data_IF_879456853004
#
_entry.id   IF_879456853004
#
_cell.length_a   1.000
_cell.length_b   1.000
_cell.length_c   1.000
_cell.angle_alpha   90.00
_cell.angle_beta   90.00
_cell.angle_gamma   90.00
#
_symmetry.space_group_name_H-M   'P 1'
#
loop_
_entity.id
_entity.type
_entity.pdbx_description
1 polymer ?
#
# COMPACT_ATOMS: atom_id res chain seq x y z
N UNK A 1 -16.87 6.29 12.93
CA UNK A 1 -17.88 6.00 12.62
C UNK A 1 -17.98 5.84 11.08
N UNK A 2 -17.01 7.01 10.12
CA UNK A 2 -17.43 7.09 8.77
C UNK A 2 -16.08 5.89 8.53
N UNK A 3 -14.96 5.50 8.89
CA UNK A 3 -14.58 4.34 8.36
C UNK A 3 -15.00 3.12 8.29
N UNK A 4 -15.53 2.77 9.80
CA UNK A 4 -16.66 2.19 9.67
C UNK A 4 -17.54 1.65 8.23
N UNK A 5 -18.16 2.59 8.26
CA UNK A 5 -18.99 2.56 6.88
C UNK A 5 -18.32 2.52 5.35
N UNK A 6 -17.50 2.87 5.88
CA UNK A 6 -16.41 2.59 4.03
C UNK A 6 -16.16 1.11 4.40
N UNK A 7 -15.30 1.06 5.26
CA UNK A 7 -15.24 -0.84 5.79
C UNK A 7 -16.46 -1.71 5.64
N UNK A 8 -17.55 -1.40 5.86
CA UNK A 8 -18.88 -2.27 5.50
C UNK A 8 -19.07 -2.25 4.22
N UNK A 9 -19.13 -0.88 3.54
CA UNK A 9 -18.96 -0.96 2.24
C UNK A 9 -18.29 -1.78 1.01
N UNK A 10 -17.07 -1.85 1.59
CA UNK A 10 -16.17 -3.24 0.78
C UNK A 10 -16.65 -4.02 1.21
N UNK A 11 -17.07 -4.69 1.92
CA UNK A 11 -17.60 -6.03 2.59
C UNK A 11 -19.06 -6.42 2.34
N UNK A 12 -20.04 -5.33 1.78
CA UNK A 12 -20.88 -5.69 1.12
C UNK A 12 -20.44 -6.32 -0.58
N UNK A 13 -19.49 -5.73 -1.24
CA UNK A 13 -19.02 -6.07 -2.30
C UNK A 13 -18.49 -7.40 -2.13
N UNK A 14 -17.77 -7.25 -1.27
CA UNK A 14 -16.29 -8.07 -1.31
C UNK A 14 -16.57 -8.78 0.21
N UNK A 15 -17.41 -9.55 0.54
CA UNK A 15 -17.50 -10.43 2.06
C UNK A 15 -16.52 -11.16 2.54
N UNK A 16 -15.23 -11.33 1.59
CA UNK A 16 -14.35 -12.49 2.14
C UNK A 16 -12.90 -11.73 1.81
N UNK A 17 -13.12 -10.07 1.90
CA UNK A 17 -12.03 -9.47 1.87
C UNK A 17 -11.50 -9.35 3.24
N UNK A 18 -10.18 -10.43 3.34
CA UNK A 18 -9.72 -10.40 4.34
C UNK A 18 -8.73 -9.39 5.19
N UNK A 19 -8.28 -8.37 4.39
CA UNK A 19 -7.53 -7.33 5.18
C UNK A 19 -8.29 -6.10 5.54
N UNK A 20 -9.89 -6.31 5.03
CA UNK A 20 -11.05 -5.28 5.37
C UNK A 20 -11.37 -5.97 6.32
N UNK A 21 -12.06 -7.31 6.57
CA UNK A 21 -12.31 -8.31 7.81
C UNK A 21 -11.21 -7.92 8.83
N UNK A 22 -10.01 -7.86 8.92
CA UNK A 22 -9.06 -7.66 9.82
C UNK A 22 -9.24 -6.07 10.26
N UNK A 23 -9.24 -5.12 9.57
CA UNK A 23 -9.03 -3.78 10.00
C UNK A 23 -10.19 -3.36 10.39
N UNK A 24 -11.41 -3.91 10.04
CA UNK A 24 -12.38 -3.72 10.42
C UNK A 24 -12.54 -4.32 12.32
N UNK A 25 -12.53 -5.74 12.06
CA UNK A 25 -12.16 -6.57 13.77
C UNK A 25 -11.08 -5.00 14.32
N UNK A 26 -10.33 -4.84 14.27
CA UNK A 26 -9.12 -3.97 15.04
C UNK A 26 -9.88 -2.86 15.38
N UNK A 27 -10.56 -2.15 14.73
CA UNK A 27 -11.06 -0.83 15.12
C UNK A 27 -12.74 -1.39 15.89
N UNK A 28 -13.43 -2.33 15.72
CA UNK A 28 -14.38 -2.67 16.67
C UNK A 28 -14.52 -3.07 17.97
N UNK A 29 -12.73 -3.71 18.49
CA UNK A 29 -11.92 -3.74 19.49
C UNK A 29 -11.58 -2.41 20.10
N UNK A 30 -11.12 -1.29 18.84
CA UNK A 30 -10.91 0.00 19.99
C UNK A 30 -12.13 0.56 20.32
N UNK A 31 -12.77 0.42 19.74
CA UNK A 31 -14.13 0.76 20.04
C UNK A 31 -14.96 0.23 21.26
N UNK A 32 -14.44 -0.61 21.53
CA UNK A 32 -14.91 -2.13 22.93
C UNK A 32 -15.82 -2.97 22.24
N UNK A 33 -16.10 -3.07 20.71
CA UNK A 33 -17.26 -4.06 20.24
C UNK A 33 -16.66 -5.16 20.24
N UNK A 34 -16.20 -5.89 21.07
CA UNK A 34 -15.38 -6.92 20.93
C UNK A 34 -15.62 -8.18 20.49
N UNK A 35 -17.34 -8.20 20.46
CA UNK A 35 -17.78 -9.06 19.87
C UNK A 35 -18.10 -9.67 18.25
N UNK A 36 -17.84 -8.17 18.05
CA UNK A 36 -17.74 -7.86 16.41
C UNK A 36 -16.12 -8.00 16.43
N UNK A 37 -15.60 -7.33 16.91
CA UNK A 37 -13.90 -7.59 16.70
C UNK A 37 -13.91 -9.24 16.67
N UNK A 38 -14.26 -10.11 17.61
CA UNK A 38 -14.01 -11.65 17.57
C UNK A 38 -14.31 -12.32 16.23
N UNK A 39 -15.52 -11.88 15.62
CA UNK A 39 -15.85 -12.33 14.71
C UNK A 39 -15.47 -12.04 13.27
N UNK A 40 -14.84 -10.84 12.96
CA UNK A 40 -14.29 -10.79 12.20
C UNK A 40 -12.72 -11.28 12.15
N UNK A 41 -11.88 -11.55 13.40
CA UNK A 41 -10.87 -12.35 13.79
C UNK A 41 -10.83 -13.82 12.38
N UNK A 42 -12.34 -14.19 13.35
CA UNK A 42 -12.57 -15.25 13.32
C UNK A 42 -13.04 -16.08 11.83
N UNK A 43 -13.03 -14.85 10.79
CA UNK A 43 -13.76 -15.07 9.10
C UNK A 43 -12.06 -15.26 8.81
N UNK A 44 -11.32 -13.86 8.97
CA UNK A 44 -9.80 -13.73 8.60
C UNK A 44 -9.08 -15.17 8.77
N UNK A 45 -9.41 -15.43 10.08
CA UNK A 45 -8.68 -17.04 10.28
C UNK A 45 -9.56 -18.26 9.74
N UNK A 46 -10.78 -18.33 8.98
CA UNK A 46 -11.19 -19.32 8.35
C UNK A 46 -10.70 -19.05 7.15
N UNK A 47 -10.69 -18.06 6.77
CA UNK A 47 -10.04 -17.34 5.04
C UNK A 47 -8.20 -18.11 5.30
N UNK A 48 -7.97 -17.77 6.23
CA UNK A 48 -6.20 -18.03 6.05
C UNK A 48 -5.86 -18.36 7.40
N UNK A 49 -5.99 -19.83 7.65
CA UNK A 49 -5.43 -20.30 9.12
C UNK A 49 -4.01 -20.18 9.75
N UNK A 50 -3.30 -19.87 8.81
CA UNK A 50 -1.89 -19.41 8.49
C UNK A 50 -1.56 -17.98 9.25
N UNK A 51 -2.65 -17.09 9.62
CA UNK A 51 -2.78 -15.67 9.89
C UNK A 51 -2.68 -15.74 11.38
N UNK A 52 -0.73 -15.20 11.35
CA UNK A 52 -0.11 -15.12 12.83
C UNK A 52 -0.65 -14.32 13.55
N UNK A 53 -0.89 -12.68 12.55
CA UNK A 53 -1.41 -11.38 13.51
C UNK A 53 -2.84 -11.67 13.61
N UNK A 54 -3.66 -12.45 13.10
CA UNK A 54 -5.18 -12.63 13.33
C UNK A 54 -4.86 -13.32 14.56
N UNK A 55 -4.58 -14.17 14.74
CA UNK A 55 -4.18 -15.10 16.43
C UNK A 55 -3.93 -14.26 17.25
N UNK A 56 -2.65 -13.40 16.97
CA UNK A 56 -2.01 -12.73 18.17
C UNK A 56 -2.92 -11.63 18.16
N UNK A 57 -4.06 -10.55 17.15
CA UNK A 57 -4.82 -9.81 18.05
C UNK A 57 -6.20 -9.78 18.63
N UNK A 58 -6.54 -11.29 18.11
CA UNK A 58 -7.37 -12.33 18.80
C UNK A 58 -7.62 -12.46 20.07
N UNK A 59 -6.25 -12.87 20.27
CA UNK A 59 -5.63 -13.60 22.18
C UNK A 59 -5.51 -11.79 22.74
N UNK A 60 -5.20 -10.59 22.08
CA UNK A 60 -5.59 -9.20 23.00
C UNK A 60 -6.93 -9.02 23.35
N UNK A 61 -8.00 -9.36 22.41
CA UNK A 61 -9.27 -8.78 22.71
C UNK A 61 -10.02 -9.87 23.12
N UNK A 62 -9.48 -11.17 23.73
CA UNK A 62 -9.63 -12.01 24.59
C UNK A 62 -8.83 -11.89 25.88
N UNK A 63 -8.11 -10.83 25.94
CA UNK A 63 -7.57 -10.80 27.34
C UNK A 63 -8.41 -9.52 27.90
N UNK A 64 -8.78 -8.37 26.61
CA UNK A 64 -9.67 -7.56 27.34
C UNK A 64 -10.88 -7.97 27.89
N UNK A 65 -11.39 -9.26 27.44
CA UNK A 65 -13.04 -9.97 27.76
C UNK A 65 -12.54 -10.75 28.99
N UNK A 66 -11.72 -10.68 29.76
CA UNK A 66 -10.97 -11.76 30.58
C UNK A 66 -10.86 -13.20 30.60
N UNK A 67 -10.82 -13.21 28.92
CA UNK A 67 -10.80 -14.92 28.69
C UNK A 67 -9.61 -15.71 28.27
N UNK A 68 -9.15 -15.49 29.45
CA UNK A 68 -7.38 -15.93 29.53
C UNK A 68 -7.50 -16.94 28.53
N UNK A 69 -7.37 -18.09 28.89
CA UNK A 69 -7.13 -19.08 28.34
C UNK A 69 -7.58 -19.19 27.24
N UNK A 70 -8.55 -18.88 26.11
CA UNK A 70 -8.75 -18.50 25.18
C UNK A 70 -7.55 -17.84 24.10
N UNK A 71 -7.16 -16.70 24.80
CA UNK A 71 -6.04 -15.89 24.98
C UNK A 71 -4.38 -16.67 24.73
N UNK A 72 -4.42 -17.35 25.69
CA UNK A 72 -3.29 -18.67 25.31
C UNK A 72 -2.99 -19.35 24.56
N UNK A 73 -4.20 -20.02 23.74
CA UNK A 73 -4.19 -20.71 22.76
C UNK A 73 -4.06 -19.94 21.36
N UNK A 74 -4.49 -18.88 21.30
CA UNK A 74 -4.36 -17.73 20.28
C UNK A 74 -2.66 -17.39 20.26
N UNK A 75 -2.10 -17.09 21.05
CA UNK A 75 -0.75 -16.95 21.53
C UNK A 75 0.10 -18.31 21.10
N UNK A 76 -0.04 -19.66 21.55
CA UNK A 76 0.25 -20.55 21.89
C UNK A 76 0.61 -21.30 20.07
N UNK A 77 -0.68 -20.71 18.99
CA UNK A 77 -0.82 -20.60 18.14
C UNK A 77 0.20 -19.86 16.67
N UNK A 78 -0.26 -18.38 17.63
CA UNK A 78 0.61 -17.53 16.94
C UNK A 78 2.40 -17.90 17.19
N UNK A 79 2.78 -18.59 18.40
CA UNK A 79 4.11 -18.69 18.23
C UNK A 79 4.37 -19.78 17.40
N UNK A 80 3.85 -20.94 17.62
CA UNK A 80 3.79 -22.09 16.67
C UNK A 80 4.07 -21.83 15.45
N UNK A 81 3.08 -20.85 14.77
CA UNK A 81 3.50 -20.53 13.33
C UNK A 81 4.45 -19.43 13.11
N UNK A 82 4.94 -18.75 13.86
CA UNK A 82 6.00 -17.99 13.99
C UNK A 82 6.78 -18.00 15.05
N UNK A 83 7.72 -19.16 15.84
CA UNK A 83 8.92 -18.87 17.06
C UNK A 83 9.44 -17.69 17.07
N UNK A 84 9.80 -16.73 16.50
CA UNK A 84 10.52 -15.92 16.49
C UNK A 84 9.84 -14.69 16.75
N UNK A 85 8.09 -14.53 17.45
CA UNK A 85 7.60 -13.69 17.66
C UNK A 85 7.32 -13.17 19.21
N UNK A 86 8.59 -12.61 19.27
CA UNK A 86 9.09 -12.37 20.79
C UNK A 86 7.54 -11.38 21.45
N UNK A 87 7.25 -11.04 20.88
CA UNK A 87 5.81 -10.00 21.48
C UNK A 87 4.76 -10.65 21.82
N UNK A 88 4.32 -12.04 20.98
CA UNK A 88 3.48 -12.87 21.81
C UNK A 88 4.14 -14.18 22.99
N UNK A 89 5.45 -14.12 22.89
CA UNK A 89 5.83 -14.38 24.37
C UNK A 89 5.67 -13.59 25.32
N UNK A 90 5.93 -12.05 25.51
CA UNK A 90 5.80 -11.50 26.40
C UNK A 90 4.19 -10.96 26.58
N UNK A 91 3.20 -11.24 25.88
CA UNK A 91 1.89 -11.03 25.95
C UNK A 91 1.61 -12.45 26.99
N UNK A 92 1.67 -13.45 26.28
CA UNK A 92 1.84 -14.88 26.97
C UNK A 92 2.12 -14.78 28.29
N UNK A 93 3.15 -14.24 28.30
CA UNK A 93 4.04 -14.59 29.78
C UNK A 93 2.85 -13.51 30.62
N UNK A 94 2.51 -12.16 30.51
CA UNK A 94 1.44 -11.22 30.84
C UNK A 94 0.16 -12.38 31.36
N UNK A 95 -0.36 -13.14 30.46
CA UNK A 95 -1.06 -13.87 30.56
C UNK A 95 -1.26 -15.02 31.69
N UNK A 96 -0.11 -15.24 31.48
CA UNK A 96 0.08 -16.57 32.62
C UNK A 96 0.75 -16.25 33.91
N UNK A 97 0.94 -14.67 34.22
CA UNK A 97 0.76 -14.20 35.06
C UNK A 97 -0.62 -13.75 35.89
N UNK A 98 -1.53 -13.44 35.04
CA UNK A 98 -2.84 -13.45 35.80
C UNK A 98 -3.60 -14.49 35.92
N UNK A 99 -2.98 -15.81 35.31
CA UNK A 99 -3.63 -17.15 35.71
C UNK A 99 -2.84 -17.59 36.21
N UNK A 100 -1.27 -17.19 37.39
CA UNK A 100 -1.19 -17.42 38.88
C UNK A 100 0.24 -18.44 37.74
N UNK A 101 0.54 -18.77 36.57
CA UNK A 101 1.51 -19.63 36.16
C UNK A 101 2.69 -19.18 36.49
N UNK A 102 3.14 -18.93 37.47
CA UNK A 102 4.72 -17.99 37.53
C UNK A 102 5.89 -18.20 37.14
N UNK A 103 5.84 -19.70 36.98
CA UNK A 103 7.08 -20.30 36.50
C UNK A 103 7.08 -20.07 34.96
N UNK A 104 6.08 -20.92 34.54
CA UNK A 104 5.86 -20.61 33.01
C UNK A 104 5.64 -19.15 32.19
N UNK A 105 5.07 -17.90 33.18
CA UNK A 105 5.12 -16.86 32.87
C UNK A 105 7.04 -16.12 32.66
N UNK A 106 7.63 -16.36 33.61
CA UNK A 106 9.25 -16.19 33.76
C UNK A 106 9.52 -16.78 32.34
N UNK A 107 9.47 -18.12 32.35
CA UNK A 107 10.25 -18.81 31.16
C UNK A 107 9.79 -17.96 29.43
N UNK A 108 8.78 -17.68 29.24
CA UNK A 108 8.14 -17.05 28.30
C UNK A 108 8.85 -15.45 28.21
N UNK A 109 9.08 -14.82 29.33
CA UNK A 109 9.22 -13.50 29.16
C UNK A 109 11.03 -13.81 29.39
N UNK A 110 11.60 -14.31 29.65
CA UNK A 110 13.07 -14.83 29.42
C UNK A 110 13.43 -15.20 27.84
N UNK A 111 12.70 -15.81 27.57
CA UNK A 111 12.41 -16.26 25.56
C UNK A 111 12.78 -15.26 24.99
N UNK A 112 11.40 -14.08 25.64
CA UNK A 112 10.60 -12.91 25.01
C UNK A 112 12.42 -12.14 25.07
N UNK A 113 12.85 -11.98 26.01
CA UNK A 113 14.52 -10.92 25.81
C UNK A 113 15.37 -11.60 25.36
N UNK A 114 15.45 -12.50 25.10
CA UNK A 114 16.26 -13.66 24.56
C UNK A 114 15.98 -13.39 22.80
N UNK A 115 15.23 -13.28 22.33
CA UNK A 115 14.55 -13.16 20.88
C UNK A 115 15.05 -11.32 20.56
N UNK A 116 14.05 -10.65 21.59
CA UNK A 116 14.43 -9.22 21.22
C UNK A 116 16.52 -9.05 20.74
N UNK A 117 16.85 -9.61 22.12
CA UNK A 117 18.61 -9.21 22.15
C UNK A 117 19.09 -10.05 20.73
N UNK A 118 18.63 -11.18 20.84
CA UNK A 118 19.41 -11.86 18.95
C UNK A 118 18.89 -10.80 17.57
N UNK A 119 17.75 -10.41 18.02
CA UNK A 119 16.95 -10.00 17.12
C UNK A 119 17.62 -8.30 16.54
N UNK A 120 18.28 -7.86 18.14
CA UNK A 120 19.12 -6.19 17.96
C UNK A 120 20.42 -6.53 17.72
N UNK A 121 21.11 -7.56 17.76
CA UNK A 121 22.56 -8.45 17.69
C UNK A 121 22.73 -8.33 15.93
N UNK A 122 21.68 -9.19 15.58
CA UNK A 122 21.34 -9.71 13.98
C UNK A 122 21.23 -8.14 13.16
N UNK A 123 20.07 -7.05 13.79
CA UNK A 123 20.33 -5.90 12.77
C UNK A 123 21.70 -5.30 12.46
N UNK A 124 22.64 -5.46 13.71
CA UNK A 124 23.88 -4.57 13.51
C UNK A 124 24.46 -5.48 12.37
N UNK A 125 24.60 -6.43 12.23
CA UNK A 125 25.51 -7.18 11.32
C UNK A 125 25.35 -7.41 10.31
N UNK A 126 24.03 -7.82 9.81
CA UNK A 126 22.76 -8.33 8.55
C UNK A 126 21.90 -8.04 8.00
N UNK A 127 21.86 -6.76 7.14
CA UNK A 127 20.05 -6.34 6.35
C UNK A 127 20.01 -7.57 5.45
N UNK A 128 20.61 -8.76 5.09
CA UNK A 128 20.04 -10.10 4.55
C UNK A 128 19.41 -11.33 4.92
N UNK A 129 20.04 -10.74 6.39
CA UNK A 129 18.88 -11.52 7.40
C UNK A 129 17.73 -11.44 7.69
N UNK A 130 17.50 -10.19 7.96
CA UNK A 130 16.63 -9.46 7.84
C UNK A 130 14.99 -9.87 7.10
N UNK A 131 15.70 -9.67 5.07
CA UNK A 131 14.77 -9.92 4.59
C UNK A 131 14.35 -11.49 4.45
N UNK A 132 15.32 -12.61 4.69
CA UNK A 132 15.11 -13.86 4.85
C UNK A 132 13.80 -14.25 5.68
N UNK A 133 13.72 -13.59 6.84
CA UNK A 133 12.87 -13.61 8.07
C UNK A 133 11.38 -12.63 7.44
N UNK A 134 11.63 -11.68 6.50
CA UNK A 134 10.55 -10.65 6.21
C UNK A 134 10.09 -11.73 5.09
N UNK A 135 10.66 -12.27 4.35
CA UNK A 135 10.07 -13.44 3.17
C UNK A 135 9.13 -14.27 4.12
N UNK A 136 9.45 -15.07 4.50
CA UNK A 136 8.77 -16.23 5.76
C UNK A 136 7.53 -15.38 6.03
N UNK A 137 8.03 -14.47 6.99
CA UNK A 137 6.54 -13.57 7.75
C UNK A 137 5.87 -12.80 6.77
N UNK A 138 6.21 -12.41 5.59
CA UNK A 138 5.38 -11.91 4.08
C UNK A 138 4.66 -13.76 3.91
N UNK A 139 5.34 -14.59 3.64
CA UNK A 139 4.33 -15.92 2.98
C UNK A 139 3.56 -16.28 4.22
N UNK A 140 3.38 -16.20 5.76
CA UNK A 140 3.07 -16.06 6.53
C UNK A 140 1.50 -15.37 6.92
N UNK A 141 1.81 -14.25 5.89
CA UNK A 141 1.10 -13.42 5.96
C UNK A 141 -0.61 -13.56 4.91
N UNK A 142 0.11 -13.66 3.75
CA UNK A 142 -0.77 -13.74 2.45
C UNK A 142 -1.57 -13.31 2.23
N UNK A 143 -1.72 -11.99 2.62
CA UNK A 143 -2.84 -10.92 2.07
C UNK A 143 -1.69 -10.58 1.36
N UNK A 144 -2.27 -10.23 0.22
CA UNK A 144 -1.54 -8.91 -0.95
C UNK A 144 -1.40 -7.62 0.00
N UNK A 145 -1.01 -7.76 0.85
CA UNK A 145 -0.62 -6.17 1.71
C UNK A 145 0.84 -6.61 2.16
N UNK A 146 1.69 -6.08 1.35
CA UNK A 146 2.95 -5.72 2.37
C UNK A 146 2.78 -5.31 3.87
N UNK A 147 2.54 -5.89 4.57
CA UNK A 147 3.14 -5.44 6.01
C UNK A 147 4.73 -4.43 6.32
N UNK A 148 4.61 -3.44 6.30
CA UNK A 148 6.13 -2.91 6.21
C UNK A 148 6.56 -3.07 7.81
N UNK A 149 8.02 -3.18 7.62
CA UNK A 149 8.62 -3.71 8.78
C UNK A 149 9.05 -2.03 9.56
N UNK A 150 8.27 -1.97 10.70
CA UNK A 150 8.11 -1.80 11.67
C UNK A 150 8.23 -2.41 13.01
N UNK A 151 9.49 -1.73 14.23
CA UNK A 151 9.79 -2.15 15.49
C UNK A 151 8.43 -2.77 16.20
N UNK A 152 8.27 -3.75 16.43
CA UNK A 152 7.41 -4.15 18.03
C UNK A 152 7.59 -3.95 18.84
N UNK A 153 7.96 -2.54 19.00
CA UNK A 153 8.17 -1.84 20.56
C UNK A 153 7.38 -1.14 21.17
N UNK A 154 5.98 -1.27 21.13
CA UNK A 154 5.41 -0.75 21.82
C UNK A 154 4.18 -1.93 22.66
N UNK A 155 3.75 -1.13 23.38
CA UNK A 155 2.99 -1.80 24.94
C UNK A 155 1.60 -2.04 24.43
N UNK A 156 1.04 -1.28 23.69
CA UNK A 156 -0.15 -1.13 23.17
C UNK A 156 -0.69 -1.87 22.39
N UNK A 157 -2.22 -2.37 21.81
CA UNK A 157 -3.01 -3.09 21.16
C UNK A 157 -2.47 -2.07 20.05
N UNK A 158 -2.02 -2.75 18.86
CA UNK A 158 -1.36 -2.26 17.85
C UNK A 158 -1.17 -1.82 16.69
N UNK A 159 -2.48 -1.03 16.51
CA UNK A 159 -2.75 0.43 15.74
C UNK A 159 -1.36 1.29 15.42
N UNK A 160 -0.60 1.64 16.07
CA UNK A 160 0.32 2.55 15.24
C UNK A 160 1.70 2.28 14.89
N UNK A 161 1.57 1.02 14.29
CA UNK A 161 2.60 -0.19 13.48
C UNK A 161 1.91 -0.95 12.55
N UNK A 162 0.89 -0.96 11.95
CA UNK A 162 0.28 -1.38 10.81
C UNK A 162 0.67 -0.59 9.92
N UNK A 163 1.87 -0.49 9.02
CA UNK A 163 1.88 0.57 7.85
C UNK A 163 0.82 -0.17 6.78
N UNK A 164 -0.64 0.04 7.09
CA UNK A 164 -1.09 0.17 6.07
C UNK A 164 -1.03 1.21 5.45
N UNK A 165 -0.35 0.28 4.03
CA UNK A 165 -0.05 1.69 2.51
C UNK A 165 -1.64 2.01 1.89
N UNK A 166 -1.57 2.70 1.64
CA UNK A 166 -2.60 3.88 0.25
C UNK A 166 -2.78 2.04 -0.74
N UNK A 167 -3.67 1.67 -0.91
CA UNK A 167 -3.98 1.28 -2.37
C UNK A 167 -3.39 2.12 -3.55
N UNK A 168 -2.57 1.74 -4.53
CA UNK A 168 -1.91 2.39 -5.31
C UNK A 168 -2.29 3.07 -5.98
N UNK A 169 -1.83 4.19 -6.70
CA UNK A 169 -2.11 4.78 -7.66
C UNK A 169 -2.67 4.58 -8.87
N UNK A 170 -3.92 5.31 -9.49
CA UNK A 170 -4.40 4.56 -10.97
C UNK A 170 -3.81 5.57 -12.05
N UNK A 171 -3.22 4.78 -12.96
CA UNK A 171 -2.38 5.16 -13.81
C UNK A 171 -2.56 4.15 -15.35
N UNK A 172 -2.70 4.93 -16.37
CA UNK A 172 -2.18 3.66 -17.79
C UNK A 172 -1.19 3.25 -17.84
N UNK A 173 -0.82 1.55 -18.16
CA UNK A 173 -0.20 1.01 -18.26
C UNK A 173 -0.25 0.18 -19.33
N UNK A 174 1.39 -0.19 -19.58
CA UNK A 174 1.40 -1.10 -20.85
C UNK A 174 0.33 -2.65 -20.65
N UNK A 175 -0.47 -3.15 -21.87
CA UNK A 175 -0.92 -4.52 -21.45
C UNK A 175 -0.91 -5.17 -22.61
N UNK A 176 -0.13 -6.60 -22.72
CA UNK A 176 0.11 -7.34 -23.31
C UNK A 176 -1.09 -7.27 -24.66
N UNK A 177 -2.20 -8.15 -24.02
CA UNK A 177 -3.47 -8.37 -24.65
C UNK A 177 -4.44 -7.96 -24.42
N UNK A 178 -5.84 -7.34 -24.67
CA UNK A 178 -6.36 -6.64 -24.20
C UNK A 178 -6.74 -7.51 -23.05
N UNK A 179 -6.64 -7.33 -21.91
CA UNK A 179 -6.93 -8.17 -20.27
C UNK A 179 -8.73 -8.03 -20.40
N UNK A 180 -9.73 -8.57 -20.50
CA UNK A 180 -10.55 -8.48 -19.50
C UNK A 180 -10.48 -8.73 -18.25
N UNK A 181 -9.22 -8.96 -17.50
CA UNK A 181 -9.27 -9.06 -15.84
C UNK A 181 -10.10 -7.67 -15.57
N UNK A 182 -11.18 -7.39 -15.10
CA UNK A 182 -12.25 -6.93 -14.31
C UNK A 182 -11.47 -7.24 -12.22
N UNK A 183 -10.76 -6.27 -11.93
CA UNK A 183 -10.25 -6.35 -10.65
C UNK A 183 -11.40 -6.22 -9.31
N UNK A 184 -11.28 -7.35 -8.24
CA UNK A 184 -12.45 -7.41 -7.78
C UNK A 184 -13.39 -6.23 -7.06
N UNK A 185 -12.61 -4.88 -6.81
CA UNK A 185 -12.55 -3.65 -5.80
C UNK A 185 -13.58 -3.18 -7.02
N UNK A 186 -13.17 -3.24 -8.58
CA UNK A 186 -13.80 -2.16 -9.45
C UNK A 186 -14.52 -2.99 -10.17
N UNK A 187 -16.04 -2.93 -10.45
CA UNK A 187 -16.44 -3.37 -11.33
C UNK A 187 -16.44 -3.14 -12.68
N UNK A 188 -15.49 -2.84 -12.95
CA UNK A 188 -15.20 -2.07 -14.54
C UNK A 188 -15.55 -0.93 -14.46
N UNK A 189 -14.97 0.06 -14.44
CA UNK A 189 -15.18 1.44 -14.68
C UNK A 189 -15.16 1.71 -16.36
N UNK A 190 -16.57 1.62 -17.07
CA UNK A 190 -16.59 2.31 -18.90
C UNK A 190 -16.67 3.64 -18.39
N UNK A 191 -15.10 4.23 -19.27
CA UNK A 191 -15.30 5.42 -19.68
C UNK A 191 -15.17 5.71 -20.86
N UNK A 192 -16.23 6.67 -21.92
CA UNK A 192 -16.27 6.33 -23.05
C UNK A 192 -15.27 7.08 -23.95
N UNK A 193 -14.21 8.24 -23.08
CA UNK A 193 -13.12 8.96 -23.32
C UNK A 193 -11.82 7.95 -23.43
N UNK A 194 -11.81 7.15 -21.99
CA UNK A 194 -11.06 6.37 -21.73
C UNK A 194 -10.60 4.94 -22.85
N UNK A 195 -11.39 4.83 -23.22
CA UNK A 195 -11.97 3.39 -24.10
C UNK A 195 -11.17 4.06 -25.49
N UNK A 196 -12.19 5.14 -25.88
CA UNK A 196 -11.52 6.24 -27.39
C UNK A 196 -10.12 6.19 -27.22
N UNK A 197 -9.32 6.57 -26.04
CA UNK A 197 -7.88 6.73 -25.89
C UNK A 197 -7.23 5.54 -26.06
N UNK A 198 -7.15 4.24 -26.01
CA UNK A 198 -7.26 2.87 -25.46
C UNK A 198 -7.33 2.36 -27.23
N UNK A 199 -8.05 2.97 -27.47
CA UNK A 199 -8.11 2.34 -29.30
C UNK A 199 -7.15 2.88 -30.42
N UNK A 200 -7.06 4.31 -30.04
CA UNK A 200 -5.90 5.23 -30.89
C UNK A 200 -4.34 4.67 -30.53
N UNK A 201 -4.29 4.33 -29.37
CA UNK A 201 -3.15 3.38 -29.30
C UNK A 201 -2.60 2.55 -30.27
N UNK A 202 -1.32 2.27 -30.70
CA UNK A 202 -1.53 1.35 -31.17
C UNK A 202 -0.73 0.30 -30.66
N UNK A 203 -0.84 0.17 -29.13
CA UNK A 203 -0.49 -0.90 -28.35
C UNK A 203 -1.48 -0.83 -27.58
N UNK A 204 -1.57 -2.00 -26.62
CA UNK A 204 -2.58 -2.50 -25.80
C UNK A 204 -2.17 -1.48 -24.31
N UNK A 205 -3.09 -1.15 -23.88
CA UNK A 205 -3.34 0.23 -22.38
C UNK A 205 -4.57 -0.42 -21.72
N UNK A 206 -4.50 -0.47 -20.62
CA UNK A 206 -5.33 -0.16 -19.69
C UNK A 206 -5.03 0.70 -18.21
N UNK A 207 -6.16 1.59 -17.46
CA UNK A 207 -6.05 2.03 -16.69
C UNK A 207 -5.89 1.12 -15.76
N UNK A 208 -4.67 1.35 -14.41
CA UNK A 208 -4.72 0.50 -13.81
C UNK A 208 -4.07 0.92 -12.07
N UNK A 209 -4.35 0.11 -11.25
CA UNK A 209 -3.53 0.65 -10.04
C UNK A 209 -2.37 -0.54 -9.63
N UNK A 210 -2.03 -1.34 -10.39
CA UNK A 210 -0.84 -2.14 -10.35
C UNK A 210 0.03 -2.03 -11.41
N UNK A 211 1.19 -2.56 -10.95
CA UNK A 211 2.18 -2.44 -12.17
C UNK A 211 2.15 -3.75 -12.91
N UNK A 212 2.06 -3.62 -13.89
CA UNK A 212 1.58 -4.85 -14.79
C UNK A 212 3.15 -5.01 -15.84
N UNK A 213 3.58 -6.21 -15.51
CA UNK A 213 5.46 -6.86 -16.09
C UNK A 213 4.83 -7.11 -16.98
N UNK A 214 5.51 -6.95 -18.78
CA UNK A 214 5.21 -7.48 -20.11
C UNK A 214 6.76 -8.43 -20.35
N UNK A 215 6.24 -9.31 -20.74
CA UNK A 215 7.22 -10.25 -21.47
C UNK A 215 7.95 -9.68 -22.62
N UNK A 216 9.20 -9.62 -22.53
CA UNK A 216 10.19 -8.64 -23.24
C UNK A 216 9.98 -8.95 -24.83
N UNK A 217 9.10 -9.80 -25.10
CA UNK A 217 8.62 -9.81 -26.56
C UNK A 217 7.73 -8.69 -26.95
N UNK A 218 6.83 -8.16 -25.92
CA UNK A 218 5.91 -7.41 -26.20
C UNK A 218 6.47 -6.32 -25.74
N UNK A 219 7.52 -6.31 -25.26
CA UNK A 219 8.30 -4.46 -24.89
C UNK A 219 8.38 -4.44 -26.44
N UNK A 220 9.04 -4.94 -26.61
CA UNK A 220 9.87 -4.85 -28.44
C UNK A 220 8.65 -4.51 -29.41
N UNK A 221 7.72 -4.64 -29.05
CA UNK A 221 6.45 -4.23 -30.21
C UNK A 221 6.19 -2.67 -29.81
N UNK A 222 5.84 -2.73 -28.44
CA UNK A 222 5.49 -1.08 -28.12
C UNK A 222 7.06 -0.36 -28.66
N UNK A 223 8.55 -1.00 -27.90
CA UNK A 223 9.07 -0.06 -28.35
C UNK A 223 9.41 -0.04 -29.89
N UNK A 224 8.99 -1.18 -31.21
CA UNK A 224 8.60 -0.66 -32.57
C UNK A 224 7.80 0.69 -32.72
N UNK A 225 6.03 0.45 -32.07
CA UNK A 225 5.26 1.03 -32.30
C UNK A 225 5.57 2.55 -31.68
N UNK A 226 6.03 2.84 -30.93
CA UNK A 226 6.25 4.00 -30.34
C UNK A 226 7.63 4.84 -30.99
N UNK A 227 8.62 4.36 -31.38
CA UNK A 227 9.38 4.93 -32.37
C UNK A 227 9.16 5.08 -33.98
N UNK A 228 8.25 4.18 -34.15
CA UNK A 228 8.42 4.58 -36.03
C UNK A 228 7.45 5.14 -36.09
N UNK A 229 7.81 6.32 -37.19
CA UNK A 229 7.23 7.67 -37.90
C UNK A 229 7.29 8.71 -36.82
N UNK A 230 6.39 9.55 -37.31
CA UNK A 230 6.53 11.09 -36.42
C UNK A 230 5.91 10.63 -35.06
N UNK A 231 6.17 11.86 -34.28
CA UNK A 231 6.21 11.73 -33.01
C UNK A 231 4.89 12.52 -32.64
N UNK A 232 3.82 11.52 -33.02
CA UNK A 232 2.30 12.25 -32.37
C UNK A 232 2.37 12.47 -30.98
N UNK A 233 1.15 13.22 -30.05
CA UNK A 233 1.71 12.98 -28.72
C UNK A 233 1.40 11.78 -28.00
N UNK A 234 0.29 11.11 -28.87
CA UNK A 234 0.00 9.14 -28.56
C UNK A 234 1.27 8.97 -28.24
N UNK A 235 2.25 9.18 -29.70
CA UNK A 235 3.58 7.83 -29.54
C UNK A 235 4.54 8.66 -28.11
N UNK A 236 4.49 9.69 -28.34
CA UNK A 236 5.29 10.42 -26.78
C UNK A 236 4.66 9.94 -25.52
N UNK A 237 3.44 9.64 -25.56
CA UNK A 237 2.52 9.22 -24.15
C UNK A 237 3.07 7.59 -24.16
N UNK A 238 3.44 6.92 -25.12
CA UNK A 238 3.75 5.62 -25.22
C UNK A 238 5.36 5.73 -24.89
N UNK A 239 6.19 6.27 -25.10
CA UNK A 239 7.51 6.28 -24.86
C UNK A 239 7.57 6.51 -23.88
N UNK A 240 6.65 7.40 -22.65
CA UNK A 240 6.82 7.62 -21.64
C UNK A 240 6.36 7.08 -20.62
N UNK A 241 5.58 6.13 -21.36
CA UNK A 241 5.38 4.79 -20.77
C UNK A 241 6.14 3.20 -20.36
N UNK A 242 7.19 3.26 -21.94
CA UNK A 242 7.74 2.13 -22.03
C UNK A 242 8.92 2.52 -21.03
N UNK A 243 9.62 3.94 -20.63
CA UNK A 243 10.47 4.43 -19.99
C UNK A 243 10.14 3.90 -18.55
N UNK A 244 9.24 4.62 -18.12
CA UNK A 244 8.51 4.28 -16.93
C UNK A 244 8.50 3.07 -16.53
N UNK A 245 7.75 1.60 -17.36
CA UNK A 245 8.33 0.86 -17.27
C UNK A 245 9.62 0.16 -16.89
N UNK A 246 10.73 0.60 -17.70
CA UNK A 246 12.07 0.74 -17.70
C UNK A 246 12.34 1.26 -16.50
N UNK A 247 11.98 1.92 -15.40
CA UNK A 247 11.98 2.42 -14.26
C UNK A 247 13.12 4.02 -14.72
N UNK A 248 13.04 3.88 -15.83
CA UNK A 248 14.23 5.81 -16.70
C UNK A 248 13.08 6.55 -16.78
N UNK A 249 12.63 6.44 -15.42
CA UNK A 249 11.83 8.02 -14.59
C UNK A 249 12.35 9.28 -15.02
N UNK A 250 14.05 9.96 -15.45
CA UNK A 250 13.66 11.05 -16.03
C UNK A 250 13.30 10.87 -17.32
N UNK A 251 13.39 10.35 -18.42
CA UNK A 251 13.27 9.92 -19.83
C UNK A 251 11.55 10.34 -19.80
N UNK A 252 11.09 9.47 -19.20
CA UNK A 252 9.84 9.20 -18.71
C UNK A 252 8.82 10.43 -18.54
N UNK A 253 9.34 11.40 -17.69
CA UNK A 253 8.89 12.50 -17.34
C UNK A 253 9.10 13.43 -18.81
N UNK A 254 10.55 13.60 -19.31
CA UNK A 254 10.39 14.41 -20.30
C UNK A 254 9.49 14.03 -21.45
N UNK A 255 9.16 12.71 -21.87
CA UNK A 255 8.26 12.28 -22.79
C UNK A 255 6.83 12.70 -22.66
N UNK A 256 6.30 12.59 -21.11
CA UNK A 256 5.01 13.20 -20.78
C UNK A 256 5.01 14.79 -21.10
N UNK A 257 5.84 15.78 -20.96
CA UNK A 257 6.33 17.04 -20.76
C UNK A 257 6.03 17.53 -22.22
N UNK A 258 6.60 16.68 -23.42
CA UNK A 258 6.54 16.65 -24.65
C UNK A 258 4.91 16.11 -25.40
N UNK A 259 4.67 14.95 -24.64
CA UNK A 259 2.92 14.54 -25.19
C UNK A 259 2.38 15.72 -24.93
N UNK A 260 2.11 16.36 -23.94
CA UNK A 260 1.21 17.14 -23.33
C UNK A 260 1.61 18.81 -23.89
N UNK A 261 2.79 18.91 -24.34
CA UNK A 261 3.39 20.72 -24.94
C UNK A 261 2.43 20.49 -26.59
N UNK A 262 2.56 19.24 -27.58
CA UNK A 262 2.42 18.92 -28.50
C UNK A 262 1.00 18.26 -28.64
N UNK A 263 0.23 18.28 -27.89
CA UNK A 263 -1.67 18.09 -27.43
C UNK A 263 -1.94 19.33 -27.73
N UNK A 264 -1.08 20.50 -26.99
CA UNK A 264 -1.69 21.87 -26.59
C UNK A 264 -2.22 22.60 -28.14
N UNK A 265 -1.16 22.28 -28.67
CA UNK A 265 -1.09 23.15 -30.33
C UNK A 265 -2.22 22.90 -31.37
N UNK A 266 -2.87 22.23 -31.45
CA UNK A 266 -3.58 21.39 -32.08
C UNK A 266 -4.67 20.51 -31.98
N UNK A 267 -5.08 20.48 -31.02
CA UNK A 267 -6.26 19.73 -30.53
C UNK A 267 -7.82 20.50 -30.53
N UNK A 268 -8.89 19.67 -30.89
CA UNK A 268 -9.89 19.45 -31.28
C UNK A 268 -11.07 18.48 -30.85
N UNK A 269 -11.97 18.72 -30.37
CA UNK A 269 -13.16 18.03 -30.09
C UNK A 269 -12.43 16.31 -28.75
N UNK A 270 -12.47 15.43 -29.00
CA UNK A 270 -12.25 14.95 -28.12
C UNK A 270 -10.93 14.67 -27.92
N UNK A 271 -9.49 14.91 -28.74
CA UNK A 271 -8.61 14.70 -28.60
C UNK A 271 -8.08 16.19 -27.54
N UNK A 272 -8.79 17.22 -27.55
CA UNK A 272 -8.55 18.33 -26.88
C UNK A 272 -8.74 17.48 -25.37
N UNK A 273 -9.28 16.36 -24.99
CA UNK A 273 -8.92 16.03 -23.33
C UNK A 273 -8.28 14.74 -23.21
N UNK A 274 -7.34 14.26 -24.57
CA UNK A 274 -6.00 13.49 -24.03
C UNK A 274 -5.24 13.89 -23.17
N UNK A 275 -4.76 14.92 -23.13
CA UNK A 275 -3.37 15.49 -21.91
C UNK A 275 -4.24 15.39 -20.45
N UNK A 276 -5.52 15.55 -20.19
CA UNK A 276 -5.72 14.92 -19.12
C UNK A 276 -4.96 13.23 -18.67
N UNK A 277 -4.70 12.61 -19.72
CA UNK A 277 -4.35 11.36 -18.97
C UNK A 277 -2.44 11.49 -18.99
N UNK A 278 -1.65 12.43 -19.95
CA UNK A 278 -0.51 12.76 -19.97
C UNK A 278 -0.46 13.53 -18.55
N UNK A 279 -1.08 14.34 -17.93
CA UNK A 279 -0.56 14.74 -16.89
C UNK A 279 -0.89 13.98 -15.94
N UNK A 280 -2.18 12.98 -15.74
CA UNK A 280 -2.75 12.14 -14.67
C UNK A 280 -1.27 11.40 -14.70
N UNK A 281 -0.70 10.61 -15.38
CA UNK A 281 0.15 9.98 -15.56
C UNK A 281 1.78 10.47 -15.30
N UNK A 282 1.86 11.48 -15.45
CA UNK A 282 3.01 12.38 -14.87
C UNK A 282 2.81 12.64 -13.99
N UNK A 283 2.23 13.19 -13.27
CA UNK A 283 1.55 13.07 -11.52
C UNK A 283 2.40 12.36 -11.17
N UNK A 284 1.36 10.74 -11.45
CA UNK A 284 1.85 9.17 -10.40
C UNK A 284 3.13 8.91 -10.93
N UNK A 285 3.88 9.56 -12.15
CA UNK A 285 5.24 9.29 -12.02
C UNK A 285 6.03 10.14 -10.74
N UNK A 286 5.66 11.46 -10.67
CA UNK A 286 6.18 12.07 -10.40
C UNK A 286 6.07 11.52 -8.49
N UNK A 287 5.32 11.13 -7.91
CA UNK A 287 4.79 10.70 -7.07
C UNK A 287 5.75 9.42 -6.43
N UNK A 288 5.80 8.44 -7.80
CA UNK A 288 6.31 7.14 -7.51
C UNK A 288 7.73 7.72 -7.61
N UNK A 289 8.14 8.45 -8.35
CA UNK A 289 10.04 8.48 -7.95
C UNK A 289 10.10 9.29 -6.60
N UNK A 290 9.50 10.51 -6.05
CA UNK A 290 9.60 10.31 -4.53
C UNK A 290 9.88 9.42 -3.52
N UNK A 291 8.25 8.41 -3.77
CA UNK A 291 8.56 7.29 -3.12
C UNK A 291 9.58 6.41 -3.26
N UNK A 292 10.00 6.33 -4.07
CA UNK A 292 11.41 5.57 -4.81
C UNK A 292 12.99 5.98 -3.98
N UNK A 293 12.83 7.61 -3.82
CA UNK A 293 13.86 8.41 -3.22
C UNK A 293 14.04 7.99 -1.82
N UNK A 294 12.68 8.21 -1.20
CA UNK A 294 12.24 7.55 -0.12
C UNK A 294 12.66 6.38 0.65
N UNK A 295 12.21 5.22 -0.24
CA UNK A 295 12.68 4.49 -0.24
C UNK A 295 14.07 4.02 0.29
N UNK A 296 15.11 4.71 -1.14
CA UNK A 296 16.21 4.27 -0.71
C UNK A 296 16.82 5.06 0.53
N UNK A 297 16.41 6.31 0.91
CA UNK A 297 17.02 7.26 2.09
C UNK A 297 16.27 6.43 3.28
N UNK A 298 15.34 5.87 2.95
CA UNK A 298 15.24 4.91 4.18
C UNK A 298 15.81 3.66 4.45
N UNK A 299 16.83 3.35 3.81
CA UNK A 299 17.73 2.01 3.63
C UNK A 299 18.68 2.47 3.59
N UNK A 300 19.33 3.49 3.61
CA UNK A 300 20.64 3.80 3.65
C UNK A 300 21.33 4.22 4.96
N UNK A 301 22.30 2.98 5.41
CA UNK A 301 22.69 2.82 6.90
C UNK A 301 23.88 3.82 6.84
N UNK A 302 24.09 5.06 7.91
CA UNK A 302 25.46 5.78 7.80
C UNK A 302 26.15 5.23 8.50
N UNK A 303 27.39 4.86 8.14
CA UNK A 303 28.55 4.42 8.69
C UNK A 303 29.61 5.59 8.74
N UNK A 304 29.19 5.87 10.33
CA UNK A 304 30.78 6.62 10.59
C UNK A 304 31.90 5.98 11.37
N UNK A 305 32.58 6.46 10.97
CA UNK A 305 33.90 5.57 11.94
C UNK A 305 34.12 6.65 13.25
N UNK A 306 34.37 5.72 14.56
CA UNK A 306 34.85 6.67 15.36
C UNK A 306 36.35 7.29 15.54
N UNK A 307 36.66 7.84 16.08
CA UNK A 307 38.49 8.12 16.31
C UNK A 307 39.32 7.13 16.67
N UNK A 308 38.57 5.90 17.03
CA UNK A 308 39.64 4.88 16.97
C UNK A 308 39.58 4.18 15.35
N UNK A 309 39.00 4.03 14.91
CA UNK A 309 39.01 3.20 13.33
C UNK A 309 38.01 2.41 13.27
N UNK A 310 37.21 2.51 14.33
CA UNK A 310 35.68 1.15 14.63
C UNK A 310 34.74 1.90 13.67
N UNK A 311 34.02 1.07 12.52
CA UNK A 311 32.90 1.48 12.00
C UNK A 311 31.65 1.11 13.24
N UNK A 312 30.86 2.10 13.02
CA UNK A 312 29.80 1.70 14.21
C UNK A 312 28.41 2.73 13.07
N UNK A 313 27.80 1.76 12.78
CA UNK A 313 26.43 1.74 11.83
C UNK A 313 25.30 2.96 13.44
N UNK A 314 24.94 3.85 12.48
CA UNK A 314 24.33 4.31 13.15
C UNK A 314 22.75 4.44 12.52
N UNK A 315 22.11 3.99 13.03
CA UNK A 315 20.55 4.14 12.65
C UNK A 315 20.18 5.72 12.35
N UNK A 316 20.20 6.04 11.34
CA UNK A 316 19.77 7.70 11.65
C UNK A 316 18.17 7.53 12.07
N UNK A 317 18.35 8.20 13.30
CA UNK A 317 16.81 8.77 13.89
C UNK A 317 16.25 9.14 12.48
N UNK A 318 14.72 8.32 12.45
CA UNK A 318 14.44 8.61 10.93
C UNK A 318 13.49 10.46 11.43
N UNK A 319 14.76 10.86 10.38
CA UNK A 319 13.93 12.58 10.61
C UNK A 319 12.68 11.93 9.52
N UNK A 320 11.50 12.51 9.93
CA UNK A 320 10.35 12.32 8.94
C UNK A 320 10.19 13.51 7.93
N UNK A 321 11.01 13.45 6.76
CA UNK A 321 10.98 14.27 5.53
C UNK A 321 9.86 14.32 5.14
N UNK A 322 9.55 15.42 5.02
CA UNK A 322 7.87 15.82 4.47
C UNK A 322 8.51 16.20 3.08
N UNK A 323 8.26 15.27 2.19
CA UNK A 323 8.41 15.13 1.12
C UNK A 323 7.05 16.36 -0.18
N UNK A 324 7.63 16.67 -0.71
CA UNK A 324 7.00 17.68 -1.20
C UNK A 324 6.34 17.27 -2.66
N UNK A 325 5.23 16.99 -2.81
CA UNK A 325 4.26 16.39 -3.43
C UNK A 325 3.53 17.26 -4.53
N UNK A 326 3.73 19.21 -4.36
CA UNK A 326 3.20 19.99 -5.24
C UNK A 326 3.15 19.69 -6.69
N UNK A 327 4.59 19.51 -7.02
CA UNK A 327 4.25 19.44 -8.55
C UNK A 327 3.48 17.60 -9.40
N UNK A 328 3.11 17.15 -8.21
CA UNK A 328 2.08 15.88 -8.60
C UNK A 328 1.00 16.18 -8.62
N UNK A 329 0.23 17.05 -7.44
CA UNK A 329 -0.63 17.79 -7.15
C UNK A 329 -0.91 18.50 -8.22
N UNK A 330 -0.35 19.40 -8.94
CA UNK A 330 -0.70 20.32 -9.78
C UNK A 330 -1.17 19.49 -10.95
N UNK A 331 -0.43 18.42 -11.39
CA UNK A 331 -0.59 17.90 -12.82
C UNK A 331 -1.86 16.98 -12.56
N UNK A 332 -2.23 16.77 -11.48
CA UNK A 332 -3.86 16.08 -11.11
C UNK A 332 -4.71 17.23 -11.17
N UNK A 333 -4.73 18.22 -10.40
CA UNK A 333 -5.64 19.69 -10.74
C UNK A 333 -5.79 19.90 -12.53
N UNK A 334 -4.57 19.83 -13.11
CA UNK A 334 -5.02 20.25 -14.49
C UNK A 334 -5.38 18.99 -15.08
N UNK A 335 -5.31 18.17 -14.79
CA UNK A 335 -5.89 16.38 -15.14
C UNK A 335 -7.75 16.62 -14.90
N UNK A 336 -8.29 17.33 -13.75
CA UNK A 336 -9.55 16.85 -13.14
C UNK A 336 -10.10 18.67 -13.98
N UNK A 337 -8.79 19.77 -14.38
CA UNK A 337 -9.73 20.48 -15.34
C UNK A 337 -10.09 20.51 -16.37
N UNK A 338 -9.44 19.52 -16.82
CA UNK A 338 -9.57 19.40 -18.35
C UNK A 338 -10.88 18.25 -18.02
N UNK A 339 -10.95 17.28 -17.70
CA UNK A 339 -11.88 15.88 -17.86
C UNK A 339 -12.85 16.24 -15.81
N UNK A 340 -13.53 16.78 -16.03
CA UNK A 340 -13.86 17.28 -14.08
C UNK A 340 -14.06 15.72 -13.73
N UNK A 341 -14.98 14.84 -14.65
CA UNK A 341 -16.00 13.87 -13.98
C UNK A 341 -15.30 12.35 -13.76
N UNK A 342 -13.46 12.43 -14.29
CA UNK A 342 -12.68 11.30 -14.40
C UNK A 342 -12.33 11.36 -12.66
N UNK A 343 -12.83 9.63 -11.66
CA UNK A 343 -13.08 9.67 -10.82
C UNK A 343 -11.26 9.35 -10.20
N UNK A 344 -10.73 8.01 -11.08
CA UNK A 344 -9.19 8.35 -11.23
C UNK A 344 -8.55 9.82 -10.61
N UNK A 345 -8.52 10.30 -10.94
CA UNK A 345 -7.80 11.72 -10.91
C UNK A 345 -8.30 12.34 -9.23
N UNK A 346 -9.34 11.97 -9.11
CA UNK A 346 -9.84 12.52 -7.33
C UNK A 346 -8.83 11.16 -6.84
N UNK A 347 -8.92 10.52 -7.06
CA UNK A 347 -8.69 8.79 -5.85
C UNK A 347 -6.85 9.09 -5.73
N UNK A 348 -6.74 9.96 -6.89
CA UNK A 348 -4.87 9.97 -7.35
C UNK A 348 -4.47 11.41 -6.17
N UNK A 349 -5.62 12.24 -6.12
CA UNK A 349 -5.65 13.50 -5.34
C UNK A 349 -5.93 13.02 -4.16
N UNK A 350 -6.50 12.08 -3.61
CA UNK A 350 -6.10 11.60 -2.54
C UNK A 350 -5.55 11.39 -1.86
N UNK A 351 -4.62 10.34 -2.31
CA UNK A 351 -3.92 9.45 -2.50
C UNK A 351 -2.59 10.72 -2.03
N UNK A 352 -2.45 11.74 -3.07
CA UNK A 352 -0.98 12.64 -2.88
C UNK A 352 -1.47 13.46 -1.65
N UNK A 353 -2.81 13.72 -1.19
CA UNK A 353 -2.90 14.79 0.05
C UNK A 353 -3.21 14.03 1.19
N UNK A 354 -3.24 12.87 0.94
CA UNK A 354 -2.98 11.69 2.32
C UNK A 354 -1.18 11.58 2.55
N UNK A 355 -0.80 11.58 1.37
CA UNK A 355 0.88 11.78 1.32
C UNK A 355 1.27 12.74 1.77
N UNK A 356 1.10 13.68 1.60
CA UNK A 356 1.41 15.91 2.28
C UNK A 356 0.44 15.70 3.41
N UNK A 357 0.20 15.00 4.39
CA UNK A 357 -0.47 14.94 5.12
C UNK A 357 -1.46 15.65 5.45
N UNK A 358 -2.18 16.06 4.19
CA UNK A 358 -3.85 17.22 4.00
C UNK A 358 -4.81 16.14 4.35
N UNK A 359 -4.74 15.37 5.57
CA UNK A 359 -5.92 14.32 5.62
C UNK A 359 -7.35 14.84 4.86
N UNK A 360 -7.96 16.07 5.67
CA UNK A 360 -9.20 16.58 4.88
C UNK A 360 -9.55 16.91 3.85
N UNK A 361 -8.19 17.57 2.72
CA UNK A 361 -8.51 17.22 1.59
C UNK A 361 -8.21 15.87 0.65
N UNK A 362 -7.87 15.52 1.60
CA UNK A 362 -7.50 13.78 0.93
C UNK A 362 -9.31 13.08 0.93
N UNK A 363 -9.79 13.36 1.95
CA UNK A 363 -11.08 12.84 2.43
C UNK A 363 -12.22 13.17 1.27
N UNK A 364 -12.00 14.94 1.00
CA UNK A 364 -12.82 15.23 0.32
C UNK A 364 -12.96 14.51 -1.25
N UNK A 365 -11.52 14.36 -1.67
CA UNK A 365 -11.19 14.32 -3.04
C UNK A 365 -11.73 12.53 -2.98
N UNK A 366 -11.21 11.30 -2.26
CA UNK A 366 -11.70 10.12 -2.03
C UNK A 366 -13.37 9.88 -2.00
N UNK A 367 -13.72 11.15 -1.41
CA UNK A 367 -15.34 11.20 -1.48
C UNK A 367 -15.95 11.42 -2.67
N UNK A 368 -15.26 12.51 -3.55
CA UNK A 368 -15.84 13.20 -4.88
C UNK A 368 -15.04 12.01 -5.81
N UNK A 369 -14.23 11.12 -6.08
CA UNK A 369 -13.97 9.65 -7.02
C UNK A 369 -14.92 8.85 -6.95
N UNK A 370 -16.10 8.54 -5.30
CA UNK A 370 -17.10 7.63 -4.94
C UNK A 370 -18.10 7.92 -5.40
N UNK A 371 -18.57 9.62 -5.49
CA UNK A 371 -19.78 9.88 -6.00
C UNK A 371 -19.72 9.99 -7.26
N UNK A 372 -18.54 9.69 -8.45
CA UNK A 372 -18.36 9.82 -9.70
C UNK A 372 -18.38 8.62 -9.91
N UNK A 373 -17.63 7.31 -8.98
CA UNK A 373 -17.99 6.00 -9.18
C UNK A 373 -18.13 5.77 -7.66
N UNK A 374 -19.48 5.40 -7.51
CA UNK A 374 -19.98 4.70 -6.56
C UNK A 374 -19.01 3.24 -5.76
N UNK A 375 -18.58 2.55 -7.00
CA UNK A 375 -18.21 1.08 -7.21
C UNK A 375 -16.54 1.15 -6.49
N UNK A 376 -16.09 2.31 -6.06
CA UNK A 376 -14.67 2.34 -6.70
C UNK A 376 -14.26 1.62 -5.10
N UNK A 377 -14.04 0.42 -5.12
CA UNK A 377 -13.73 -0.25 -3.78
C UNK A 377 -12.22 0.06 -3.02
N UNK A 378 -11.57 0.41 -3.96
CA UNK A 378 -10.43 1.49 -3.26
C UNK A 378 -10.00 2.59 -2.91
N UNK A 379 -11.43 3.62 -3.21
CA UNK A 379 -11.26 5.09 -2.96
C UNK A 379 -12.04 5.12 -1.54
N UNK A 380 -12.63 3.95 -0.92
CA UNK A 380 -13.28 3.48 0.06
C UNK A 380 -12.55 3.26 0.85
N UNK A 381 -11.68 2.22 0.73
CA UNK A 381 -10.46 1.77 1.18
C UNK A 381 -9.81 2.55 2.10
N UNK A 382 -9.07 3.46 0.91
CA UNK A 382 -8.21 4.53 1.38
C UNK A 382 -9.06 5.43 2.03
N UNK A 383 -9.91 5.97 1.74
CA UNK A 383 -10.81 7.03 2.93
C UNK A 383 -11.01 6.15 3.89
N UNK A 384 -11.08 5.28 4.35
CA UNK A 384 -11.37 4.83 5.59
C UNK A 384 -10.22 4.42 6.39
N UNK A 385 -9.00 4.16 5.57
CA UNK A 385 -7.66 4.28 6.51
C UNK A 385 -7.33 5.78 6.94
N UNK A 386 -7.61 7.21 6.09
CA UNK A 386 -7.50 8.74 6.45
C UNK A 386 -8.22 8.87 7.44
N UNK A 387 -9.28 8.23 7.02
CA UNK A 387 -9.72 8.35 8.40
C UNK A 387 -9.87 7.71 10.34
N UNK A 388 -8.91 7.06 9.75
CA UNK A 388 -8.14 6.51 11.02
C UNK A 388 -7.06 7.49 11.88
N UNK A 389 -6.08 8.29 11.08
CA UNK A 389 -5.46 9.01 11.20
C UNK A 389 -5.85 10.24 11.78
#
# INVERSE_FOLDING_TARGET
QDAMNDLNRVLEDEPGNVLTLYNRGLISAQLGAYDDALNDMDRVLNINPENVLAYFNRASIFIEMGMYENALEDYDRAIGLYPDFAKAYMNRSYVKNLLGRYKDAKRDYDTAQKKVAEYRAKNVSDAGSFADTTRKYSSLLSLDAEFAKKDFNDELLQHRDIDIRLRSFYKFVLTGEKDNVSYALNRGYENPLIGRFENELPVGTAVRNVDVTLPEKELQKVEAAAWEGDATPEKLFLRALYDNDGKQFNSALNYYGQAIDAASENASGFDALYPAFYHMNRGVLRAEMIEFISSIENNVQVLSMDDSGNTRARVRDQVVRQYDYTDAIDDMKRAAEIVPDLPYVYYNLGNLYCLSSEHINSIENYTKAIDLYPYMGDAYFNRGLVLIY
#
